data_IF_244710830079
#
_entry.id   IF_244710830079
#
_cell.length_a   1.000
_cell.length_b   1.000
_cell.length_c   1.000
_cell.angle_alpha   90.00
_cell.angle_beta   90.00
_cell.angle_gamma   90.00
#
_symmetry.space_group_name_H-M   'P 1'
#
loop_
_entity.id
_entity.type
_entity.pdbx_description
1 polymer ?
#
# COMPACT_ATOMS: atom_id res chain seq x y z
N UNK A 1 15.77 -13.16 -24.04
CA UNK A 1 15.42 -14.35 -23.47
C UNK A 1 15.36 -13.98 -21.53
N UNK A 2 13.90 -14.01 -21.17
CA UNK A 2 13.17 -13.46 -20.13
C UNK A 2 13.93 -15.31 -18.79
N UNK A 3 14.50 -14.31 -18.25
CA UNK A 3 15.22 -15.31 -17.39
C UNK A 3 13.82 -16.05 -16.57
N UNK A 4 13.28 -17.22 -16.28
CA UNK A 4 12.27 -17.67 -15.26
C UNK A 4 12.76 -16.78 -13.95
N UNK A 5 11.49 -16.02 -13.25
CA UNK A 5 11.56 -15.75 -11.42
C UNK A 5 12.20 -16.29 -10.97
N UNK A 6 13.16 -16.44 -9.87
CA UNK A 6 13.40 -17.37 -8.87
C UNK A 6 12.13 -17.51 -7.91
N UNK A 7 11.42 -18.45 -7.72
CA UNK A 7 10.37 -18.90 -6.96
C UNK A 7 10.84 -19.04 -5.88
N UNK A 8 12.04 -19.42 -5.11
CA UNK A 8 12.47 -19.63 -3.93
C UNK A 8 12.44 -18.17 -2.86
N UNK A 9 13.15 -16.99 -4.23
CA UNK A 9 13.20 -15.65 -3.68
C UNK A 9 11.34 -15.10 -3.34
N UNK A 10 11.00 -15.48 -4.28
CA UNK A 10 9.45 -14.93 -4.08
C UNK A 10 8.57 -15.53 -3.40
N UNK A 11 8.87 -16.85 -2.89
CA UNK A 11 7.65 -17.12 -1.93
C UNK A 11 8.67 -16.91 -0.21
N UNK A 12 9.78 -16.87 -0.45
CA UNK A 12 10.78 -15.97 1.06
C UNK A 12 9.79 -14.75 1.13
N UNK A 13 10.38 -14.31 0.32
CA UNK A 13 9.68 -13.04 0.44
C UNK A 13 7.98 -12.30 1.09
N UNK A 14 7.23 -13.50 0.55
CA UNK A 14 5.92 -13.87 0.77
C UNK A 14 5.40 -14.11 2.76
N UNK A 15 6.76 -14.86 2.24
CA UNK A 15 6.77 -15.70 3.83
C UNK A 15 7.06 -14.71 4.63
N UNK A 16 8.15 -13.84 4.21
CA UNK A 16 8.47 -12.60 5.06
C UNK A 16 7.29 -11.41 5.21
N UNK A 17 6.37 -11.19 4.07
CA UNK A 17 5.47 -10.42 4.44
C UNK A 17 4.15 -10.94 5.37
N UNK A 18 4.23 -12.08 5.32
CA UNK A 18 2.82 -12.61 6.01
C UNK A 18 3.41 -12.65 7.55
N UNK A 19 4.49 -12.94 7.55
CA UNK A 19 5.10 -12.43 9.09
C UNK A 19 5.19 -11.04 9.73
N UNK A 20 5.75 -10.07 8.98
CA UNK A 20 5.15 -8.82 8.98
C UNK A 20 3.72 -8.23 9.51
N UNK A 21 2.86 -8.75 8.70
CA UNK A 21 1.74 -8.10 8.55
C UNK A 21 0.97 -8.77 9.40
N UNK A 22 1.22 -9.41 10.09
CA UNK A 22 0.26 -10.56 11.59
C UNK A 22 0.07 -9.81 12.53
N UNK A 23 1.53 -9.08 12.85
CA UNK A 23 1.45 -8.76 14.28
C UNK A 23 1.67 -9.42 15.37
N UNK A 24 1.64 -10.50 15.31
CA UNK A 24 1.82 -11.77 16.09
C UNK A 24 3.00 -12.74 15.59
N UNK A 25 3.55 -13.84 16.59
CA UNK A 25 4.47 -15.09 15.88
C UNK A 25 3.36 -16.02 15.43
N UNK A 26 3.68 -16.26 14.36
CA UNK A 26 3.40 -17.24 13.48
C UNK A 26 3.97 -18.56 13.68
N UNK A 27 3.58 -20.25 13.57
CA UNK A 27 3.89 -21.32 13.38
C UNK A 27 3.92 -21.59 11.68
N UNK A 28 5.03 -22.16 11.85
CA UNK A 28 5.31 -23.02 10.08
C UNK A 28 4.17 -23.55 9.50
N UNK A 29 3.32 -24.49 10.78
CA UNK A 29 2.00 -25.12 9.94
C UNK A 29 1.50 -24.06 9.37
N UNK A 30 1.05 -23.31 10.29
CA UNK A 30 0.08 -22.03 9.89
C UNK A 30 0.30 -21.47 8.49
N UNK A 31 1.83 -20.41 8.76
CA UNK A 31 2.20 -20.35 7.66
C UNK A 31 2.25 -20.84 6.47
N UNK A 32 2.54 -22.37 6.42
CA UNK A 32 2.36 -23.05 4.53
C UNK A 32 0.96 -23.31 4.55
N UNK A 33 0.50 -23.47 5.35
CA UNK A 33 -1.32 -23.27 4.97
C UNK A 33 -1.84 -21.92 4.22
N UNK A 34 -1.45 -21.02 5.02
CA UNK A 34 -1.75 -19.58 4.52
C UNK A 34 -0.98 -19.46 3.40
N UNK A 35 -0.02 -19.99 3.08
CA UNK A 35 0.67 -19.40 1.79
C UNK A 35 0.34 -20.91 0.81
N UNK A 36 -0.47 -21.55 0.86
CA UNK A 36 -0.44 -22.77 0.01
C UNK A 36 0.63 -23.46 -0.73
N UNK A 37 1.49 -23.45 0.40
CA UNK A 37 3.00 -24.41 0.08
C UNK A 37 3.24 -25.57 1.18
N UNK A 38 4.33 -25.95 0.34
CA UNK A 38 4.69 -27.32 1.69
C UNK A 38 5.34 -26.86 2.63
N UNK A 39 5.26 -27.30 4.04
CA UNK A 39 5.88 -26.96 5.01
C UNK A 39 7.23 -27.01 5.32
N UNK A 40 7.85 -28.13 4.53
CA UNK A 40 9.15 -28.61 4.46
C UNK A 40 10.11 -27.35 3.76
N UNK A 41 9.08 -26.20 2.71
CA UNK A 41 9.65 -25.25 2.20
C UNK A 41 10.06 -24.44 2.79
N UNK A 42 8.43 -24.26 3.23
CA UNK A 42 8.56 -23.07 4.20
C UNK A 42 9.40 -23.12 5.42
N UNK A 43 9.73 -23.97 5.89
CA UNK A 43 10.54 -24.21 7.39
C UNK A 43 12.04 -23.71 6.83
N UNK A 44 12.46 -24.60 5.40
CA UNK A 44 13.66 -24.25 4.77
C UNK A 44 13.99 -22.50 4.49
N UNK A 45 13.05 -22.01 3.94
CA UNK A 45 12.58 -20.18 4.09
C UNK A 45 12.64 -20.44 5.05
N UNK A 46 12.22 -20.19 6.63
CA UNK A 46 12.45 -19.55 7.71
C UNK A 46 13.56 -19.67 8.68
N UNK A 47 14.10 -20.90 8.41
CA UNK A 47 15.70 -20.95 9.05
C UNK A 47 16.40 -20.16 8.05
N UNK A 48 16.51 -19.98 6.69
CA UNK A 48 17.53 -19.54 5.86
C UNK A 48 17.55 -18.04 6.04
N UNK A 49 16.36 -17.23 6.56
CA UNK A 49 15.75 -16.10 6.67
C UNK A 49 16.29 -15.66 8.55
N UNK A 50 16.07 -16.79 9.19
CA UNK A 50 17.00 -16.77 10.46
C UNK A 50 18.21 -16.44 11.12
N UNK A 51 18.85 -17.10 9.71
CA UNK A 51 20.83 -17.10 9.73
C UNK A 51 21.29 -15.54 9.20
N UNK A 52 20.10 -15.32 8.95
CA UNK A 52 20.57 -13.96 8.35
C UNK A 52 19.87 -12.89 9.48
N UNK A 53 19.06 -13.59 10.21
CA UNK A 53 18.16 -12.22 11.45
C UNK A 53 17.36 -11.44 10.37
N UNK A 54 16.50 -11.74 9.23
CA UNK A 54 15.28 -11.36 8.92
C UNK A 54 14.22 -12.09 9.75
N UNK A 55 14.09 -13.00 10.33
CA UNK A 55 13.31 -13.81 10.90
C UNK A 55 13.79 -13.97 12.74
N UNK A 56 12.69 -14.65 13.50
CA UNK A 56 13.16 -14.92 14.83
C UNK A 56 12.05 -16.07 15.35
N UNK A 57 12.85 -17.05 16.12
CA UNK A 57 11.40 -17.93 16.85
C UNK A 57 11.38 -17.17 18.50
N UNK A 58 10.00 -17.22 18.78
CA UNK A 58 10.01 -17.41 20.20
C UNK A 58 10.12 -18.78 21.20
N UNK A 59 9.77 -18.51 22.58
CA UNK A 59 10.03 -20.01 23.40
C UNK A 59 9.24 -20.93 22.89
N UNK A 60 8.07 -20.64 21.67
CA UNK A 60 7.38 -21.82 21.11
C UNK A 60 7.79 -22.23 20.20
N UNK A 61 8.81 -21.70 19.16
CA UNK A 61 9.42 -22.11 18.34
C UNK A 61 8.41 -21.54 17.11
N UNK A 62 7.50 -20.45 17.19
CA UNK A 62 6.32 -19.72 16.52
C UNK A 62 7.66 -18.84 15.50
N UNK A 63 7.09 -17.95 14.73
CA UNK A 63 8.52 -17.08 13.88
C UNK A 63 7.51 -15.39 13.81
N UNK A 64 8.37 -14.98 13.91
CA UNK A 64 8.33 -12.98 13.98
C UNK A 64 9.96 -12.54 13.13
N UNK A 65 9.20 -10.98 12.85
CA UNK A 65 10.09 -10.84 12.33
C UNK A 65 11.43 -10.22 13.09
N UNK A 66 12.57 -10.60 12.75
CA UNK A 66 13.59 -10.37 13.92
C UNK A 66 14.28 -9.13 13.15
N UNK A 67 15.32 -8.68 14.22
CA UNK A 67 16.06 -7.23 13.86
C UNK A 67 16.20 -6.70 12.81
N UNK A 68 16.62 -7.38 11.35
CA UNK A 68 17.04 -7.34 9.94
C UNK A 68 16.17 -6.61 9.63
N UNK A 69 14.70 -6.68 9.57
CA UNK A 69 13.59 -5.91 8.98
C UNK A 69 13.52 -4.89 9.33
N UNK A 70 13.95 -4.64 11.14
CA UNK A 70 13.65 -3.09 11.46
C UNK A 70 15.02 -2.28 10.68
N UNK A 71 16.10 -2.82 10.61
CA UNK A 71 17.11 -2.51 9.62
C UNK A 71 17.06 -2.38 8.32
N UNK A 72 16.18 -3.14 7.51
CA UNK A 72 16.16 -2.94 5.93
C UNK A 72 15.12 -1.42 6.11
N UNK A 73 13.86 -1.58 6.72
CA UNK A 73 13.05 -0.73 7.02
C UNK A 73 13.77 1.04 7.34
N UNK A 74 14.30 1.29 8.54
CA UNK A 74 15.26 1.94 8.46
C UNK A 74 16.07 2.64 7.33
N UNK A 75 16.66 1.91 6.99
CA UNK A 75 17.53 2.19 5.13
C UNK A 75 16.62 2.47 4.79
N UNK A 76 15.97 2.16 4.45
CA UNK A 76 14.86 2.33 3.42
C UNK A 76 13.96 3.53 3.43
N UNK A 77 13.65 4.30 4.49
CA UNK A 77 12.90 5.16 5.19
C UNK A 77 14.14 6.51 4.82
N UNK A 78 15.27 6.15 4.96
CA UNK A 78 15.98 6.89 5.10
C UNK A 78 17.04 7.32 3.37
N UNK A 79 16.75 6.30 2.79
CA UNK A 79 16.88 6.05 1.43
C UNK A 79 16.10 6.77 0.27
N UNK A 80 14.76 6.64 0.74
CA UNK A 80 13.76 7.27 0.09
C UNK A 80 13.16 8.60 0.31
N UNK A 81 13.05 9.52 -1.17
CA UNK A 81 12.87 10.84 -1.19
C UNK A 81 10.99 10.99 -0.64
N UNK A 82 10.62 9.70 -1.40
CA UNK A 82 9.01 9.58 -0.93
C UNK A 82 8.82 9.96 0.97
N UNK A 83 9.92 9.26 1.75
CA UNK A 83 9.73 8.93 2.98
C UNK A 83 10.68 10.79 4.11
N UNK A 84 11.51 11.03 2.70
CA UNK A 84 11.99 12.15 3.37
C UNK A 84 11.62 13.16 3.22
N UNK A 85 10.92 13.74 2.42
CA UNK A 85 10.57 14.86 1.61
C UNK A 85 9.05 14.85 1.92
N UNK A 86 7.97 13.84 1.53
CA UNK A 86 6.30 13.29 1.47
C UNK A 86 6.19 13.69 3.01
N UNK A 87 6.68 12.65 3.95
CA UNK A 87 6.00 12.78 5.21
C UNK A 87 5.61 14.18 5.91
N UNK A 88 7.18 15.07 6.04
CA UNK A 88 7.45 16.24 6.80
C UNK A 88 6.16 17.22 6.16
N UNK A 89 6.33 17.23 4.90
CA UNK A 89 4.91 17.95 4.08
C UNK A 89 3.56 17.69 4.70
N UNK A 90 3.37 16.18 4.63
CA UNK A 90 1.77 15.29 5.35
C UNK A 90 1.90 16.29 6.43
N UNK A 91 2.82 16.00 7.50
CA UNK A 91 2.40 16.16 8.74
C UNK A 91 2.38 18.06 8.91
N UNK A 92 3.24 18.64 8.27
CA UNK A 92 2.28 20.36 8.39
C UNK A 92 1.32 20.95 7.27
N UNK A 93 1.25 19.67 6.01
CA UNK A 93 -0.03 20.57 5.18
C UNK A 93 -1.18 20.08 4.92
N UNK A 94 -1.51 18.77 4.84
CA UNK A 94 -1.99 18.17 5.14
C UNK A 94 -3.84 18.71 5.84
N UNK A 95 -4.80 18.43 4.94
CA UNK A 95 -5.73 18.76 5.93
C UNK A 95 -6.18 18.07 7.21
N UNK A 96 -6.96 18.71 8.22
CA UNK A 96 -7.16 17.79 8.99
C UNK A 96 -8.70 17.16 9.78
N UNK A 97 -9.58 17.82 8.52
CA UNK A 97 -10.86 17.84 8.63
C UNK A 97 -11.46 16.30 7.62
N UNK A 98 -10.73 15.49 6.92
CA UNK A 98 -11.04 14.58 6.22
C UNK A 98 -9.76 13.38 6.23
N UNK A 99 -10.04 12.33 5.57
CA UNK A 99 -8.67 10.94 5.07
C UNK A 99 -7.87 11.35 4.46
N UNK A 100 -6.36 11.34 4.93
CA UNK A 100 -5.47 11.99 4.13
C UNK A 100 -4.70 10.70 4.17
N UNK A 101 -4.35 9.93 2.99
CA UNK A 101 -3.43 8.85 2.65
C UNK A 101 -2.12 8.88 1.56
N UNK A 102 -1.25 8.82 1.86
CA UNK A 102 -0.26 8.44 0.94
C UNK A 102 0.01 6.54 1.05
N UNK A 103 -0.31 6.24 -0.55
CA UNK A 103 0.09 4.82 0.01
C UNK A 103 0.75 3.99 -1.24
N UNK A 104 1.42 3.00 -1.40
CA UNK A 104 2.39 2.43 -2.61
C UNK A 104 1.44 1.06 -2.64
N UNK A 105 1.79 0.65 -4.46
CA UNK A 105 1.14 -0.30 -4.86
C UNK A 105 2.27 -1.53 -4.58
N UNK A 106 1.98 -2.67 -4.16
CA UNK A 106 2.87 -3.77 -3.84
C UNK A 106 2.08 -5.18 -4.56
N UNK A 107 2.10 -5.59 -5.59
CA UNK A 107 0.96 -6.49 -6.13
C UNK A 107 0.02 -6.10 -6.13
N UNK A 108 -1.00 -6.46 -6.04
CA UNK A 108 -2.69 -6.34 -5.86
C UNK A 108 -3.15 -5.56 -4.91
N UNK A 109 -2.42 -5.22 -3.81
CA UNK A 109 -2.68 -4.44 -2.64
C UNK A 109 -1.98 -3.12 -2.56
N UNK A 110 -2.74 -2.37 -2.02
CA UNK A 110 -1.70 -1.27 -1.64
C UNK A 110 -1.68 -1.26 -0.21
N UNK A 111 -0.72 -0.53 0.80
CA UNK A 111 0.16 -0.52 1.14
C UNK A 111 0.02 1.20 1.72
N UNK A 112 -0.46 1.10 2.93
CA UNK A 112 -0.67 2.74 3.11
C UNK A 112 0.44 2.82 4.21
N UNK A 113 1.43 3.73 3.58
CA UNK A 113 2.45 4.43 4.79
C UNK A 113 2.65 5.72 5.00
N UNK A 114 1.37 6.12 5.11
CA UNK A 114 0.51 7.27 5.76
C UNK A 114 -0.55 7.25 5.98
N UNK A 115 -1.68 7.24 6.88
CA UNK A 115 -3.48 7.35 6.82
C UNK A 115 -3.77 7.96 7.84
N UNK A 116 -3.84 9.35 7.69
CA UNK A 116 -4.25 10.10 8.95
C UNK A 116 -5.66 10.27 8.91
N UNK A 117 -6.66 10.22 9.82
CA UNK A 117 -7.80 10.44 10.17
C UNK A 117 -8.26 11.62 10.77
N UNK A 118 -9.38 12.13 10.69
CA UNK A 118 -9.55 13.65 11.42
C UNK A 118 -9.38 13.21 13.03
N UNK A 119 -9.33 14.25 13.41
CA UNK A 119 -8.53 14.33 14.87
C UNK A 119 -7.73 13.16 15.40
N UNK A 120 -7.14 12.37 14.50
CA UNK A 120 -5.86 11.86 15.09
C UNK A 120 -4.35 12.28 14.84
N UNK A 121 -3.49 12.16 16.06
CA UNK A 121 -2.15 12.47 15.84
C UNK A 121 -0.99 11.76 14.57
N UNK A 122 -0.07 12.67 14.07
CA UNK A 122 0.84 12.86 13.31
C UNK A 122 1.12 11.01 13.57
N UNK A 123 1.69 11.20 15.14
CA UNK A 123 2.55 9.39 15.20
C UNK A 123 1.06 8.49 15.17
N UNK A 124 -0.08 8.14 14.84
CA UNK A 124 -0.74 7.31 14.50
C UNK A 124 -1.27 7.19 13.38
N UNK A 125 -0.86 7.67 12.61
CA UNK A 125 -0.79 8.01 10.70
C UNK A 125 0.25 7.31 10.33
N UNK A 126 1.36 7.35 10.97
CA UNK A 126 2.27 6.37 10.61
C UNK A 126 2.29 4.72 11.21
N UNK A 127 1.68 4.52 12.68
CA UNK A 127 1.54 3.49 13.46
C UNK A 127 0.49 2.86 12.65
N UNK A 128 -0.71 2.92 12.01
CA UNK A 128 -1.66 2.05 11.61
C UNK A 128 -1.13 1.51 10.26
N UNK A 129 -0.87 0.14 10.64
CA UNK A 129 -1.00 -1.03 9.38
C UNK A 129 -2.21 -1.25 8.85
N UNK A 130 -2.16 -0.19 7.99
CA UNK A 130 -3.12 -0.81 6.86
C UNK A 130 -2.65 -1.17 5.36
N UNK A 131 -3.79 -2.17 4.69
CA UNK A 131 -3.63 -2.78 3.34
C UNK A 131 -5.03 -3.09 2.63
N UNK A 132 -4.82 -2.41 1.46
CA UNK A 132 -6.53 -3.14 1.15
C UNK A 132 -6.21 -3.59 -0.51
N UNK A 133 -7.30 -4.29 -0.99
CA UNK A 133 -6.98 -4.97 -2.43
C UNK A 133 -6.84 -3.50 -3.49
N UNK A 134 -6.14 -3.13 -3.94
CA UNK A 134 -5.98 -2.22 -5.18
C UNK A 134 -7.16 -1.76 -5.57
N UNK A 135 -8.18 -2.41 -5.85
CA UNK A 135 -9.54 -2.34 -6.47
C UNK A 135 -10.90 -1.89 -5.50
N UNK A 136 -10.28 -2.00 -4.53
CA UNK A 136 -10.73 -1.27 -3.36
C UNK A 136 -10.17 0.05 -2.84
N UNK A 137 -9.61 0.50 -3.55
CA UNK A 137 -8.58 1.84 -3.41
C UNK A 137 -8.77 2.79 -4.24
N UNK A 138 -9.10 4.12 -4.13
CA UNK A 138 -8.64 5.04 -5.10
C UNK A 138 -6.85 5.02 -5.35
N UNK A 139 -6.13 4.54 -4.52
CA UNK A 139 -4.94 5.07 -4.55
C UNK A 139 -4.40 3.84 -5.64
N UNK A 140 -4.97 2.44 -5.13
CA UNK A 140 -4.56 1.31 -6.14
C UNK A 140 -5.46 1.57 -7.36
N UNK A 141 -6.59 1.98 -7.86
CA UNK A 141 -6.69 2.45 -8.89
C UNK A 141 -6.36 3.40 -9.74
N UNK A 142 -5.44 4.41 -9.21
CA UNK A 142 -4.73 5.52 -9.76
C UNK A 142 -3.49 5.11 -9.90
N UNK A 143 -2.79 3.98 -9.31
CA UNK A 143 -1.30 3.61 -9.52
C UNK A 143 -1.45 2.04 -10.49
N UNK A 144 -2.93 1.37 -10.64
CA UNK A 144 -2.85 0.68 -11.51
C UNK A 144 -3.27 1.06 -13.04
N UNK A 145 -3.61 2.19 -12.85
CA UNK A 145 -3.61 2.79 -14.25
C UNK A 145 -2.13 2.79 -15.24
N UNK A 146 -1.15 2.91 -14.74
CA UNK A 146 0.27 3.00 -15.70
C UNK A 146 0.52 1.47 -16.16
N UNK A 147 -0.53 0.46 -16.03
CA UNK A 147 -0.32 -0.54 -16.90
C UNK A 147 -1.78 -0.95 -17.55
N UNK A 148 -1.25 -1.92 -18.55
CA UNK A 148 -2.50 -1.93 -19.95
C UNK A 148 -3.62 -3.30 -19.20
N UNK A 149 -4.29 -2.87 -20.02
CA UNK A 149 -5.68 -3.29 -19.22
C UNK A 149 -5.64 -5.13 -19.78
N UNK A 150 -4.82 -5.44 -20.74
CA UNK A 150 -4.63 -6.67 -20.91
C UNK A 150 -3.90 -7.28 -19.93
N UNK A 151 -2.86 -6.42 -19.05
CA UNK A 151 -2.22 -6.91 -17.92
C UNK A 151 -2.48 -7.45 -16.64
N UNK A 152 -3.87 -6.05 -17.09
CA UNK A 152 -4.68 -6.14 -15.68
C UNK A 152 -5.82 -7.34 -15.24
N UNK A 153 -6.70 -7.18 -16.31
CA UNK A 153 -7.85 -7.88 -16.71
C UNK A 153 -7.79 -9.81 -15.85
N UNK A 154 -6.43 -10.28 -16.39
CA UNK A 154 -6.10 -11.45 -15.83
C UNK A 154 -5.75 -11.94 -14.15
N UNK A 155 -5.52 -10.53 -13.71
CA UNK A 155 -5.72 -10.55 -12.11
C UNK A 155 -7.09 -10.21 -11.09
N UNK A 156 -7.83 -9.72 -12.21
CA UNK A 156 -9.41 -9.33 -11.31
C UNK A 156 -10.46 -10.35 -11.82
N UNK A 157 -11.65 -10.52 -10.95
CA UNK A 157 -12.34 -11.37 -11.42
C UNK A 157 -13.44 -10.27 -12.25
N UNK A 158 -14.30 -10.88 -12.96
CA UNK A 158 -15.03 -9.74 -14.14
C UNK A 158 -15.91 -8.68 -13.69
N UNK A 159 -16.38 -9.13 -12.18
CA UNK A 159 -17.07 -8.00 -10.87
C UNK A 159 -15.71 -7.15 -10.53
N UNK A 160 -15.03 -7.90 -10.39
CA UNK A 160 -13.48 -6.82 -9.72
C UNK A 160 -12.93 -5.46 -11.11
N UNK A 161 -12.91 -6.24 -12.36
CA UNK A 161 -12.55 -5.54 -13.44
C UNK A 161 -13.48 -4.58 -14.06
N UNK A 162 -14.73 -4.88 -13.70
CA UNK A 162 -15.75 -3.93 -14.10
C UNK A 162 -15.99 -2.66 -13.10
N UNK A 163 -16.09 -2.72 -11.99
CA UNK A 163 -15.62 -1.94 -10.91
C UNK A 163 -14.22 -1.29 -11.22
N UNK A 164 -13.25 -1.54 -11.13
CA UNK A 164 -11.78 -0.79 -11.46
C UNK A 164 -12.09 -0.16 -12.69
N UNK A 165 -12.26 -0.48 -13.83
CA UNK A 165 -11.94 -0.35 -15.26
C UNK A 165 -12.37 1.45 -15.22
N UNK A 166 -13.53 1.58 -14.38
CA UNK A 166 -13.66 3.57 -15.18
C UNK A 166 -13.15 4.07 -14.56
N UNK A 167 -12.29 3.76 -13.50
CA UNK A 167 -11.58 4.61 -12.09
C UNK A 167 -10.12 4.56 -13.00
N UNK A 168 -9.27 3.48 -13.43
CA UNK A 168 -8.45 3.30 -14.60
C UNK A 168 -8.43 4.17 -15.57
N UNK A 169 -9.31 4.01 -16.50
CA UNK A 169 -9.62 4.60 -17.81
C UNK A 169 -9.76 6.21 -16.92
N UNK A 170 -10.33 6.08 -15.84
CA UNK A 170 -10.40 8.28 -15.31
C UNK A 170 -8.97 8.45 -15.23
N UNK A 171 -8.64 7.91 -14.39
CA UNK A 171 -6.95 8.32 -14.45
C UNK A 171 -6.23 8.60 -15.27
N UNK A 172 -6.26 7.92 -16.35
CA UNK A 172 -5.54 8.03 -17.40
C UNK A 172 -5.81 9.06 -18.26
N UNK A 173 -6.87 9.53 -18.74
CA UNK A 173 -7.30 10.80 -19.14
C UNK A 173 -7.41 12.12 -18.21
N UNK A 174 -7.24 12.10 -17.28
CA UNK A 174 -7.67 13.64 -16.40
C UNK A 174 -6.79 13.33 -15.13
N UNK A 175 -5.67 12.04 -14.97
CA UNK A 175 -4.21 12.47 -14.18
C UNK A 175 -4.92 12.25 -12.41
N UNK A 176 -6.31 11.85 -12.93
CA UNK A 176 -6.72 11.23 -11.46
C UNK A 176 -7.87 10.51 -10.85
N UNK A 177 -8.21 10.20 -9.91
CA UNK A 177 -9.07 9.22 -9.83
C UNK A 177 -9.97 10.23 -8.54
N UNK A 178 -11.32 9.95 -9.03
CA UNK A 178 -12.44 10.48 -7.76
C UNK A 178 -13.57 9.21 -8.11
N UNK A 179 -13.79 8.65 -7.35
CA UNK A 179 -15.17 7.56 -6.83
C UNK A 179 -16.09 8.26 -5.70
N UNK A 180 -17.49 7.71 -6.79
CA UNK A 180 -18.31 8.68 -5.50
C UNK A 180 -18.82 6.70 -5.32
N UNK A 181 -18.76 6.58 -3.94
CA UNK A 181 -19.34 5.20 -3.43
C UNK A 181 -20.78 4.76 -3.34
N UNK A 182 -21.15 4.08 -3.05
CA UNK A 182 -22.91 3.75 -3.11
C UNK A 182 -23.15 4.20 -1.53
N UNK A 183 -22.62 4.35 -0.69
CA UNK A 183 -22.66 4.81 0.65
C UNK A 183 -22.58 6.53 0.79
N UNK A 184 -22.10 7.07 -0.16
CA UNK A 184 -22.29 8.57 -0.64
C UNK A 184 -21.13 9.11 0.18
N UNK A 185 -19.93 7.89 0.43
CA UNK A 185 -18.94 8.84 0.30
C UNK A 185 -18.05 8.81 -1.28
N UNK A 186 -17.64 10.36 -0.78
CA UNK A 186 -16.23 10.42 -1.75
C UNK A 186 -14.80 10.32 -1.24
N UNK A 187 -14.35 9.55 -2.43
CA UNK A 187 -12.75 9.29 -2.17
C UNK A 187 -12.45 9.80 -3.67
N UNK A 188 -10.38 10.22 -3.00
CA UNK A 188 -10.27 11.08 -4.53
C UNK A 188 -8.61 10.56 -4.29
N UNK A 189 -7.83 10.16 -5.72
CA UNK A 189 -6.86 10.42 -5.49
C UNK A 189 -5.55 10.85 -6.53
N UNK A 190 -4.54 11.06 -6.48
CA UNK A 190 -3.71 11.58 -7.55
C UNK A 190 -2.00 10.77 -7.26
N UNK A 191 -1.09 10.42 -8.61
CA UNK A 191 -0.14 9.66 -8.29
C UNK A 191 1.32 11.11 -8.10
N UNK A 192 2.10 10.44 -7.44
CA UNK A 192 2.86 11.06 -6.49
C UNK A 192 4.34 10.70 -7.45
N UNK A 193 4.76 11.58 -8.64
CA UNK A 193 5.62 11.90 -9.82
C UNK A 193 5.94 10.51 -9.52
N UNK A 194 7.40 9.87 -9.44
CA UNK A 194 7.35 8.51 -10.53
C UNK A 194 7.80 7.67 -9.25
N UNK A 195 7.27 7.91 -8.29
CA UNK A 195 7.70 6.82 -7.21
C UNK A 195 6.58 5.28 -6.68
N UNK A 196 5.68 5.26 -7.46
CA UNK A 196 4.80 4.08 -7.23
C UNK A 196 3.41 4.67 -6.40
N UNK A 197 3.78 5.61 -5.94
CA UNK A 197 2.60 6.07 -4.90
C UNK A 197 1.67 6.93 -5.01
N UNK A 198 0.75 7.55 -4.48
CA UNK A 198 -0.39 8.13 -4.60
C UNK A 198 -0.79 8.39 -3.69
N UNK A 199 -1.45 10.08 -3.47
CA UNK A 199 -2.29 10.58 -2.38
C UNK A 199 -3.24 10.69 -2.91
N UNK A 200 -3.66 10.60 -1.37
CA UNK A 200 -5.56 10.26 -1.29
C UNK A 200 -6.33 11.33 -0.63
N UNK A 201 -7.37 11.67 -0.75
CA UNK A 201 -8.13 11.99 0.16
C UNK A 201 -9.57 11.45 0.01
N UNK A 202 -10.27 11.16 1.48
CA UNK A 202 -11.24 10.39 1.85
C UNK A 202 -11.94 10.75 2.45
N UNK A 203 -13.29 10.30 3.33
CA UNK A 203 -14.02 10.33 4.46
C UNK A 203 -14.84 11.37 4.20
N UNK A 204 -15.53 11.91 3.14
CA UNK A 204 -16.02 12.80 2.73
C UNK A 204 -17.60 12.45 2.22
N UNK A 205 -18.62 12.93 3.25
CA UNK A 205 -19.83 12.18 3.19
C UNK A 205 -21.18 13.38 2.55
N UNK A 206 -22.08 13.03 1.42
CA UNK A 206 -22.88 13.82 1.17
C UNK A 206 -22.04 15.33 0.69
N UNK A 207 -21.43 15.05 0.05
CA UNK A 207 -20.70 16.76 -0.29
C UNK A 207 -21.08 16.68 -1.69
N UNK A 208 -21.55 18.12 -2.03
CA UNK A 208 -21.71 18.47 -3.54
C UNK A 208 -20.43 18.60 -4.58
N UNK A 209 -20.83 18.97 -5.99
CA UNK A 209 -19.96 18.82 -6.85
C UNK A 209 -18.91 19.50 -6.99
N UNK A 210 -19.21 21.00 -6.42
CA UNK A 210 -18.18 22.31 -6.12
C UNK A 210 -17.41 21.89 -4.71
N UNK A 211 -17.71 20.86 -3.79
CA UNK A 211 -16.74 20.71 -2.49
C UNK A 211 -15.80 19.74 -3.43
N UNK A 212 -16.43 18.95 -4.04
CA UNK A 212 -15.42 17.92 -4.84
C UNK A 212 -14.70 18.29 -5.42
N UNK A 213 -14.60 19.45 -6.41
CA UNK A 213 -13.87 20.32 -6.93
C UNK A 213 -12.86 20.67 -6.42
N UNK A 214 -13.56 21.49 -5.14
CA UNK A 214 -12.05 22.43 -4.44
C UNK A 214 -11.37 21.59 -4.13
N UNK A 215 -11.77 20.43 -3.01
CA UNK A 215 -11.16 19.39 -2.27
C UNK A 215 -9.98 18.38 -3.27
N UNK A 216 -10.57 18.18 -4.81
CA UNK A 216 -9.62 17.90 -5.90
C UNK A 216 -8.37 18.72 -6.22
N UNK A 217 -8.77 20.17 -6.13
CA UNK A 217 -7.93 21.11 -6.26
C UNK A 217 -6.90 21.21 -4.71
N UNK A 218 -7.33 20.88 -4.06
CA UNK A 218 -6.75 21.24 -2.20
C UNK A 218 -5.56 19.94 -3.04
N UNK A 219 -6.26 18.76 -3.45
CA UNK A 219 -5.17 17.53 -3.17
C UNK A 219 -4.21 17.60 -4.25
N UNK A 220 -4.27 18.00 -5.25
CA UNK A 220 -3.77 18.22 -6.41
C UNK A 220 -2.07 19.20 -6.36
N UNK A 221 -2.76 20.88 -5.61
CA UNK A 221 -1.69 21.47 -4.69
C UNK A 221 -0.87 20.70 -3.76
N UNK A 222 -1.28 19.95 -2.83
CA UNK A 222 -0.50 19.19 -2.01
C UNK A 222 0.40 18.33 -2.52
N UNK A 223 0.08 17.62 -3.86
CA UNK A 223 0.76 16.26 -4.63
C UNK A 223 1.65 17.21 -4.93
N UNK A 224 1.59 18.49 -5.61
CA UNK A 224 2.60 19.29 -6.84
C UNK A 224 3.64 19.65 -5.62
N UNK A 225 3.42 20.03 -4.61
CA UNK A 225 4.30 20.24 -3.48
C UNK A 225 5.15 19.14 -2.73
N UNK A 226 4.95 18.05 -2.88
CA UNK A 226 4.77 17.07 -2.02
C UNK A 226 6.53 16.78 -2.03
N UNK A 227 7.19 16.22 -2.91
CA UNK A 227 8.26 16.41 -3.55
C UNK A 227 9.08 17.55 -3.61
N UNK A 228 8.99 18.71 -3.75
CA UNK A 228 9.57 20.16 -3.68
C UNK A 228 10.75 19.87 -2.29
N UNK A 229 12.05 20.47 -2.76
CA UNK A 229 12.50 20.86 -2.00
C UNK A 229 12.38 22.13 -0.91
#
# INVERSE_FOLDING_TARGET
MSSQPNQSLIDGIRCLQYLVSSGRAIGCRELARLMGINTTRVNRLLMTMASIGLTMQDEHRRYLPGPGIHALAAQSIRGSELFSRALPRLERDAPRDIVVALGVLWEDQVIYIWHAVPGSQTSQALAGFHMLPAWQSVIGMSLLASETDEALMPRFTPEQWQNLAPHVAQQRKQGHVVWHHDDGEVSMAVPVGVHHAALAFAGMWNVDAEHVRTRLAELMTLNATLLEE
#
